data_IF_860369688755
#
_entry.id   IF_860369688755
#
_cell.length_a   1.000
_cell.length_b   1.000
_cell.length_c   1.000
_cell.angle_alpha   90.00
_cell.angle_beta   90.00
_cell.angle_gamma   90.00
#
_symmetry.space_group_name_H-M   'P 1'
#
loop_
_entity.id
_entity.type
_entity.pdbx_description
1 polymer ?
#
# COMPACT_ATOMS: atom_id res chain seq x y z
N UNK A 1 23.26 6.54 21.46
CA UNK A 1 22.36 5.70 22.21
C UNK A 1 21.24 4.80 21.27
N UNK A 2 20.50 3.68 21.14
CA UNK A 2 19.36 3.33 20.08
C UNK A 2 17.70 4.33 21.39
N UNK A 3 17.28 5.27 21.19
CA UNK A 3 15.95 5.15 21.65
C UNK A 3 15.11 4.42 21.30
N UNK A 4 15.00 2.95 21.86
CA UNK A 4 13.93 2.45 20.94
C UNK A 4 12.66 3.43 22.11
N UNK A 5 11.74 3.61 21.33
CA UNK A 5 10.49 3.72 21.82
C UNK A 5 9.68 3.05 22.79
N UNK A 6 9.68 3.72 24.57
CA UNK A 6 9.23 2.27 24.94
C UNK A 6 7.70 2.85 25.20
N UNK A 7 7.26 1.25 25.58
CA UNK A 7 5.70 1.21 26.04
C UNK A 7 5.50 2.63 27.00
N UNK A 8 4.19 2.84 26.23
CA UNK A 8 3.41 4.42 27.10
C UNK A 8 3.90 5.47 26.96
N UNK A 9 4.75 6.03 25.81
CA UNK A 9 4.43 6.90 24.99
C UNK A 9 3.65 7.18 24.45
N UNK A 10 3.69 8.91 24.14
CA UNK A 10 2.22 9.03 23.03
C UNK A 10 2.87 10.32 21.75
N UNK A 11 2.44 9.90 20.72
CA UNK A 11 2.59 10.71 20.04
C UNK A 11 1.12 11.94 19.52
N UNK A 12 2.02 13.54 19.51
CA UNK A 12 1.00 14.39 19.76
C UNK A 12 0.46 15.07 18.01
N UNK A 13 0.04 14.97 17.41
CA UNK A 13 0.07 15.82 15.98
C UNK A 13 1.25 15.06 14.75
N UNK A 14 2.14 15.98 14.14
CA UNK A 14 2.47 14.96 13.27
C UNK A 14 3.78 14.66 13.70
N UNK A 15 4.40 13.73 13.74
CA UNK A 15 5.53 12.87 14.20
C UNK A 15 6.53 12.40 12.97
N UNK A 16 7.54 13.03 12.67
CA UNK A 16 7.84 12.09 11.60
C UNK A 16 9.36 11.03 12.70
N UNK A 17 9.44 9.94 12.42
CA UNK A 17 10.00 8.99 12.74
C UNK A 17 10.99 8.74 11.83
N UNK A 18 11.99 9.15 11.84
CA UNK A 18 13.40 8.98 10.94
C UNK A 18 14.39 8.02 11.24
N UNK A 19 14.89 6.78 10.56
CA UNK A 19 15.26 5.88 10.88
C UNK A 19 16.53 5.60 10.60
N UNK A 20 17.76 5.99 10.79
CA UNK A 20 19.37 6.17 10.42
C UNK A 20 20.00 5.17 10.22
N UNK A 21 19.75 4.40 9.13
CA UNK A 21 21.10 3.22 8.90
C UNK A 21 22.42 3.95 9.15
N UNK A 22 22.94 3.29 9.79
CA UNK A 22 24.60 3.80 9.53
C UNK A 22 25.14 3.68 8.47
N UNK A 23 25.28 4.32 7.29
CA UNK A 23 25.82 4.31 5.71
C UNK A 23 27.21 3.42 5.52
N UNK A 24 26.77 2.63 5.60
CA UNK A 24 28.43 1.69 4.66
C UNK A 24 27.98 2.27 2.93
N UNK A 25 27.73 3.22 2.65
CA UNK A 25 27.29 3.17 1.67
C UNK A 25 28.50 2.05 0.18
N UNK A 26 28.08 0.98 0.31
CA UNK A 26 28.10 0.16 -1.21
C UNK A 26 27.01 0.65 -2.38
N UNK A 27 27.24 1.70 -3.36
CA UNK A 27 26.51 1.63 -4.36
C UNK A 27 26.86 0.77 -5.49
N UNK A 28 25.81 -0.17 -5.20
CA UNK A 28 26.56 -1.33 -6.62
C UNK A 28 25.26 -1.00 -8.26
N UNK A 29 25.53 -0.30 -9.04
CA UNK A 29 25.13 -0.35 -10.04
C UNK A 29 24.09 -0.29 -10.56
N UNK A 30 23.60 0.40 -11.33
CA UNK A 30 22.75 1.01 -12.09
C UNK A 30 22.77 -0.74 -12.92
N UNK A 31 21.60 -1.34 -12.56
CA UNK A 31 20.84 -2.60 -14.02
C UNK A 31 20.27 -2.21 -14.52
N UNK A 32 21.06 -1.54 -15.93
CA UNK A 32 19.85 -1.17 -17.16
C UNK A 32 18.90 -2.12 -17.00
N UNK A 33 17.51 -1.95 -17.31
CA UNK A 33 16.18 -3.08 -17.29
C UNK A 33 16.12 -3.49 -18.90
N UNK A 34 17.69 -4.17 -19.34
CA UNK A 34 17.59 -4.84 -20.40
C UNK A 34 16.55 -6.19 -20.44
N UNK A 35 14.94 -5.51 -20.02
CA UNK A 35 13.77 -6.30 -20.27
C UNK A 35 13.32 -5.53 -21.77
N UNK A 36 13.15 -7.19 -22.76
CA UNK A 36 12.21 -6.86 -24.10
C UNK A 36 11.34 -5.92 -23.58
N UNK A 37 11.45 -4.63 -24.62
CA UNK A 37 10.09 -3.50 -24.65
C UNK A 37 9.06 -4.62 -25.36
N UNK A 38 8.17 -5.08 -24.24
CA UNK A 38 7.15 -5.39 -24.64
C UNK A 38 6.36 -4.31 -24.65
N UNK A 39 5.65 -3.85 -26.01
CA UNK A 39 4.26 -2.98 -26.32
C UNK A 39 3.20 -2.76 -25.48
N UNK A 40 3.39 -2.21 -24.07
CA UNK A 40 2.87 -1.68 -22.77
C UNK A 40 1.59 -0.74 -23.47
N UNK A 41 0.96 -1.06 -24.63
CA UNK A 41 -0.07 -0.39 -24.79
C UNK A 41 -1.28 -0.69 -24.57
N UNK A 42 -2.53 -0.29 -24.37
CA UNK A 42 -3.78 -0.38 -23.74
C UNK A 42 -4.33 -1.94 -24.59
N UNK A 43 -4.90 -2.91 -24.24
CA UNK A 43 -5.45 -3.53 -25.70
C UNK A 43 -6.26 -2.91 -26.38
N UNK A 44 -6.32 -3.59 -27.66
CA UNK A 44 -7.24 -3.03 -28.85
C UNK A 44 -8.46 -3.06 -28.32
N UNK A 45 -9.72 -3.80 -27.69
CA UNK A 45 -10.88 -3.73 -27.23
C UNK A 45 -10.86 -3.03 -25.71
N UNK A 46 -10.71 -1.55 -26.00
CA UNK A 46 -11.22 -0.72 -24.76
C UNK A 46 -12.25 -1.59 -23.84
N UNK A 47 -13.73 -1.68 -24.62
CA UNK A 47 -14.83 -1.98 -23.70
C UNK A 47 -14.60 -3.06 -22.65
N UNK A 48 -13.71 -4.06 -22.72
CA UNK A 48 -13.35 -5.17 -21.73
C UNK A 48 -13.31 -4.35 -20.51
N UNK A 49 -12.55 -2.81 -20.71
CA UNK A 49 -12.28 -2.19 -19.37
C UNK A 49 -13.60 -1.46 -18.51
N UNK A 50 -14.71 -1.26 -19.44
CA UNK A 50 -15.62 -0.69 -18.97
C UNK A 50 -16.63 -1.49 -17.66
N UNK A 51 -16.92 -0.43 -16.23
CA UNK A 51 -16.93 0.92 -16.88
C UNK A 51 -15.67 2.11 -16.09
N UNK A 52 -13.90 1.26 -15.98
CA UNK A 52 -13.17 1.67 -15.79
C UNK A 52 -12.45 1.67 -16.99
N UNK A 53 -11.29 2.49 -17.41
CA UNK A 53 -10.68 3.05 -18.36
C UNK A 53 -8.96 2.20 -18.60
N UNK A 54 -8.50 2.11 -19.36
CA UNK A 54 -7.16 1.83 -19.80
C UNK A 54 -6.35 2.72 -20.06
N UNK A 55 -5.51 3.13 -19.35
CA UNK A 55 -4.54 4.50 -19.18
C UNK A 55 -3.24 4.09 -19.88
N UNK A 56 -2.76 4.66 -20.86
CA UNK A 56 -1.03 4.49 -20.96
C UNK A 56 -0.62 6.19 -20.51
N UNK A 57 0.32 6.07 -19.31
CA UNK A 57 0.78 7.48 -18.90
C UNK A 57 1.49 8.12 -20.34
N UNK A 58 1.06 9.31 -20.32
CA UNK A 58 1.82 10.08 -21.77
C UNK A 58 3.13 10.71 -20.91
N UNK A 59 3.46 10.52 -19.78
CA UNK A 59 4.47 11.24 -19.09
C UNK A 59 6.03 10.13 -19.18
N UNK A 60 6.53 10.48 -18.38
CA UNK A 60 8.20 10.14 -18.60
C UNK A 60 8.75 8.64 -18.80
N UNK A 61 7.69 7.91 -18.74
CA UNK A 61 7.31 6.18 -18.70
C UNK A 61 6.67 5.87 -20.01
N UNK A 62 6.08 6.21 -21.26
CA UNK A 62 5.41 6.14 -22.69
C UNK A 62 5.22 4.33 -22.82
N UNK A 63 5.39 3.68 -21.99
CA UNK A 63 5.51 2.08 -21.75
C UNK A 63 4.93 1.67 -20.43
N UNK A 64 4.10 2.14 -20.13
CA UNK A 64 3.14 1.66 -19.05
C UNK A 64 1.67 1.76 -19.18
N UNK A 65 1.02 0.36 -19.04
CA UNK A 65 -0.61 0.78 -18.69
C UNK A 65 -1.13 0.37 -17.43
N UNK A 66 -2.03 1.54 -16.95
CA UNK A 66 -2.96 1.26 -15.95
C UNK A 66 -4.47 1.27 -15.99
N UNK A 67 -4.92 0.62 -14.73
CA UNK A 67 -6.90 0.34 -15.00
C UNK A 67 -7.00 1.68 -13.67
N UNK A 68 -7.79 2.41 -14.41
CA UNK A 68 -8.06 3.68 -13.70
C UNK A 68 -9.99 3.55 -13.56
N UNK A 69 -10.35 3.20 -12.38
CA UNK A 69 -12.09 3.30 -11.73
C UNK A 69 -11.61 4.30 -11.18
N UNK A 70 -12.92 5.66 -11.67
CA UNK A 70 -13.56 6.69 -11.44
C UNK A 70 -14.86 6.88 -11.23
N UNK A 71 -15.86 8.03 -10.85
CA UNK A 71 -17.06 7.79 -10.70
C UNK A 71 -17.85 7.48 -9.50
N UNK A 72 -19.06 7.67 -9.71
CA UNK A 72 -20.21 7.66 -8.25
C UNK A 72 -21.12 6.62 -8.77
N UNK A 73 -21.25 6.22 -9.75
CA UNK A 73 -22.46 4.73 -10.00
C UNK A 73 -20.75 3.19 -9.74
N UNK A 74 -21.58 2.72 -8.65
CA UNK A 74 -21.45 1.10 -8.32
C UNK A 74 -21.04 0.47 -9.53
N UNK A 75 -19.47 0.38 -9.40
CA UNK A 75 -18.33 -0.86 -10.33
C UNK A 75 -18.58 -2.09 -9.42
N UNK A 76 -18.81 -3.43 -9.81
CA UNK A 76 -18.14 -4.93 -9.92
C UNK A 76 -17.20 -4.91 -10.53
N UNK A 77 -16.10 -4.55 -9.37
CA UNK A 77 -14.98 -4.97 -9.54
C UNK A 77 -14.13 -6.13 -9.86
N UNK A 78 -14.75 -7.15 -9.14
CA UNK A 78 -14.69 -8.58 -9.43
C UNK A 78 -15.55 -9.05 -10.56
N UNK A 79 -16.22 -8.85 -10.88
CA UNK A 79 -16.99 -8.65 -12.74
C UNK A 79 -16.24 -8.48 -13.60
N UNK A 80 -15.40 -7.19 -13.28
CA UNK A 80 -14.15 -6.59 -14.52
C UNK A 80 -13.05 -6.71 -14.75
N UNK A 81 -12.48 -7.51 -13.28
CA UNK A 81 -11.29 -8.45 -13.40
C UNK A 81 -11.05 -9.80 -13.54
N UNK A 82 -12.73 -10.72 -13.45
CA UNK A 82 -13.26 -12.06 -14.29
C UNK A 82 -12.49 -11.50 -15.18
N UNK A 83 -13.72 -10.43 -16.09
CA UNK A 83 -13.48 -10.23 -17.50
C UNK A 83 -12.20 -10.79 -18.33
N UNK A 84 -11.07 -9.00 -17.75
CA UNK A 84 -9.65 -9.24 -18.00
C UNK A 84 -9.26 -10.39 -18.10
N UNK A 85 -9.00 -10.94 -17.09
CA UNK A 85 -8.77 -12.29 -16.49
C UNK A 85 -9.17 -13.62 -18.22
N UNK A 86 -10.42 -13.33 -18.50
CA UNK A 86 -10.37 -14.32 -19.74
C UNK A 86 -10.00 -13.65 -20.97
N UNK A 87 -10.41 -12.17 -21.22
CA UNK A 87 -10.20 -11.87 -22.84
C UNK A 87 -8.60 -11.30 -22.79
N UNK A 88 -7.73 -11.49 -21.54
CA UNK A 88 -6.74 -10.48 -21.68
C UNK A 88 -5.30 -11.80 -21.78
N UNK A 89 -4.75 -12.17 -23.05
CA UNK A 89 -3.58 -12.71 -23.59
C UNK A 89 -2.77 -12.67 -21.76
N UNK A 90 -1.79 -13.74 -22.03
CA UNK A 90 -0.97 -13.73 -20.73
C UNK A 90 0.12 -12.97 -20.58
N UNK A 91 0.77 -12.19 -21.85
CA UNK A 91 1.48 -10.72 -21.78
C UNK A 91 0.79 -9.74 -21.58
N UNK A 92 -0.60 -9.51 -21.35
CA UNK A 92 -1.44 -8.15 -21.41
C UNK A 92 -2.33 -8.19 -20.34
N UNK A 93 -1.56 -8.91 -18.96
CA UNK A 93 -1.97 -8.95 -17.69
C UNK A 93 -1.41 -8.15 -16.82
N UNK A 94 0.00 -7.53 -17.17
CA UNK A 94 0.70 -6.74 -15.99
C UNK A 94 0.57 -5.03 -16.05
N UNK A 95 0.27 -4.29 -15.12
CA UNK A 95 0.09 -3.11 -15.48
C UNK A 95 1.01 -2.42 -14.11
N UNK A 96 1.29 -1.44 -14.89
CA UNK A 96 2.24 -0.17 -13.33
C UNK A 96 0.74 0.12 -12.46
N UNK A 97 -0.15 0.64 -12.59
CA UNK A 97 -1.20 1.62 -11.87
C UNK A 97 -2.59 0.40 -11.84
N UNK A 98 -3.54 0.11 -10.35
CA UNK A 98 -4.82 0.17 -10.43
C UNK A 98 -5.04 1.22 -9.45
N UNK A 99 -5.95 2.26 -9.96
CA UNK A 99 -6.11 3.62 -9.41
C UNK A 99 -7.44 3.18 -9.39
N UNK A 100 -8.48 3.34 -8.41
CA UNK A 100 -9.41 3.25 -7.71
C UNK A 100 -9.78 4.54 -7.36
N UNK A 101 -10.74 5.17 -7.73
CA UNK A 101 -10.84 6.59 -7.05
C UNK A 101 -12.79 6.83 -7.84
N UNK A 102 -13.30 5.57 -7.58
CA UNK A 102 -14.70 5.52 -7.69
C UNK A 102 -15.46 5.76 -6.36
N UNK A 103 -16.34 6.63 -6.01
CA UNK A 103 -16.88 7.01 -4.82
C UNK A 103 -17.88 5.74 -4.60
N UNK A 104 -18.52 4.87 -5.26
CA UNK A 104 -19.25 3.87 -5.19
C UNK A 104 -18.56 2.84 -4.28
N UNK A 105 -17.52 2.67 -4.74
CA UNK A 105 -17.15 1.15 -4.46
C UNK A 105 -16.57 0.87 -2.48
N UNK A 106 -17.48 0.07 -1.93
CA UNK A 106 -17.21 0.34 -0.32
C UNK A 106 -16.06 -0.54 -0.08
N UNK A 107 -16.28 -1.76 -0.70
CA UNK A 107 -15.16 -2.88 -0.32
C UNK A 107 -14.16 -2.78 -1.44
N UNK A 108 -13.11 -3.53 -1.22
CA UNK A 108 -12.54 -4.07 -1.93
C UNK A 108 -12.22 -5.53 -1.86
N UNK A 109 -12.90 -6.83 -2.13
CA UNK A 109 -13.19 -7.96 -1.90
C UNK A 109 -11.99 -8.91 -2.57
N UNK A 110 -12.32 -10.42 -1.72
CA UNK A 110 -11.66 -11.27 -1.75
C UNK A 110 -11.18 -11.44 -3.40
N UNK A 111 -9.89 -11.73 -3.56
CA UNK A 111 -9.09 -12.01 -4.99
C UNK A 111 -9.68 -11.41 -6.11
N UNK A 112 -9.82 -9.95 -6.00
CA UNK A 112 -10.67 -9.41 -6.86
C UNK A 112 -9.95 -9.18 -8.12
N UNK A 113 -8.25 -9.34 -8.06
CA UNK A 113 -7.74 -9.07 -9.33
C UNK A 113 -7.53 -10.04 -9.97
N UNK A 114 -7.97 -11.55 -10.00
CA UNK A 114 -7.90 -12.57 -10.47
C UNK A 114 -6.65 -12.56 -10.67
N UNK A 115 -6.14 -12.98 -12.13
CA UNK A 115 -4.55 -13.27 -12.52
C UNK A 115 -4.32 -12.16 -13.08
N UNK A 116 -4.62 -10.32 -12.57
CA UNK A 116 -4.15 -9.05 -13.12
C UNK A 116 -3.26 -8.85 -11.96
N UNK A 117 -2.30 -8.30 -12.50
CA UNK A 117 -0.56 -7.52 -11.72
C UNK A 117 -0.50 -6.35 -11.75
N UNK A 118 -0.10 -6.05 -10.33
CA UNK A 118 0.04 -4.72 -10.51
C UNK A 118 1.66 -4.30 -9.91
N UNK A 119 2.42 -3.28 -10.04
CA UNK A 119 3.33 -2.72 -9.13
C UNK A 119 2.74 -1.71 -8.42
N UNK A 120 1.63 -0.88 -8.32
CA UNK A 120 1.17 0.00 -7.70
C UNK A 120 -0.43 -0.08 -7.50
N UNK A 121 -0.80 -0.20 -6.18
CA UNK A 121 -2.34 0.08 -5.86
C UNK A 121 -2.86 0.93 -5.05
N UNK A 122 -3.66 1.70 -5.67
CA UNK A 122 -3.97 3.28 -5.59
C UNK A 122 -5.61 3.51 -4.72
N UNK A 123 -6.12 3.29 -4.06
CA UNK A 123 -7.46 3.25 -3.32
C UNK A 123 -7.85 4.74 -3.01
N UNK A 124 -8.65 5.33 -3.19
CA UNK A 124 -8.77 6.52 -3.03
C UNK A 124 -10.56 7.09 -3.67
N UNK A 125 -11.35 6.18 -3.30
CA UNK A 125 -12.78 5.82 -2.98
C UNK A 125 -13.34 6.29 -1.37
N UNK A 126 -14.64 7.31 -1.57
CA UNK A 126 -14.55 8.12 -0.38
C UNK A 126 -15.60 7.46 0.39
N UNK A 127 -16.63 6.15 -0.07
CA UNK A 127 -16.60 4.93 0.32
C UNK A 127 -16.19 3.61 1.08
N UNK A 128 -15.08 3.80 0.10
CA UNK A 128 -14.17 2.77 0.60
C UNK A 128 -13.92 2.23 1.96
N UNK A 129 -14.17 1.40 2.48
CA UNK A 129 -13.99 1.68 4.15
C UNK A 129 -13.12 -0.04 4.43
N UNK A 130 -13.26 -1.15 3.62
CA UNK A 130 -12.56 -2.05 3.91
C UNK A 130 -12.03 -2.63 2.87
N UNK A 131 -10.86 -3.50 3.31
CA UNK A 131 -9.87 -4.38 2.20
C UNK A 131 -10.54 -5.97 2.31
N UNK A 132 -10.57 -7.02 2.14
CA UNK A 132 -10.26 -7.90 2.23
C UNK A 132 -9.04 -8.45 2.23
N UNK A 133 -8.59 -9.84 3.30
CA UNK A 133 -7.18 -10.13 3.83
C UNK A 133 -6.67 -10.48 2.64
N UNK A 134 -7.57 -11.09 1.16
CA UNK A 134 -7.41 -11.70 0.21
C UNK A 134 -7.21 -10.90 -1.26
N UNK A 135 -7.82 -9.85 -0.61
CA UNK A 135 -7.89 -8.79 -1.90
C UNK A 135 -6.69 -8.76 -2.77
N UNK A 136 -5.83 -8.29 -2.01
CA UNK A 136 -4.10 -8.46 -3.09
C UNK A 136 -3.21 -9.36 -3.25
N UNK A 137 -4.07 -10.52 -3.23
CA UNK A 137 -3.79 -12.05 -3.92
C UNK A 137 -3.22 -11.87 -5.28
N UNK A 138 -3.79 -11.64 -6.11
CA UNK A 138 -3.67 -11.94 -7.49
C UNK A 138 -2.40 -10.91 -8.14
N UNK A 139 -2.38 -9.93 -7.11
CA UNK A 139 -0.47 -8.93 -7.31
C UNK A 139 0.15 -9.04 -6.16
N UNK A 140 0.00 -10.13 -5.49
CA UNK A 140 1.45 -10.02 -4.15
C UNK A 140 2.62 -9.88 -4.10
N UNK A 141 2.64 -10.68 -5.59
CA UNK A 141 4.35 -10.92 -5.84
C UNK A 141 5.17 -9.91 -6.54
N UNK A 142 4.27 -9.25 -7.59
CA UNK A 142 4.56 -7.84 -8.08
C UNK A 142 4.10 -6.91 -7.37
N UNK A 143 3.33 -6.29 -6.62
CA UNK A 143 2.78 -5.33 -5.78
C UNK A 143 4.22 -4.39 -4.79
N UNK A 144 4.22 -3.09 -5.69
CA UNK A 144 5.53 -2.63 -4.78
C UNK A 144 5.06 -1.45 -3.94
N UNK A 145 4.16 -0.48 -4.49
CA UNK A 145 3.75 0.34 -3.57
C UNK A 145 2.29 -0.17 -3.59
N UNK A 146 1.30 0.32 -2.17
CA UNK A 146 -0.09 0.78 -2.09
C UNK A 146 -0.31 2.22 -1.72
N UNK A 147 -1.27 2.79 -1.62
CA UNK A 147 -1.64 4.08 -1.97
C UNK A 147 -2.96 4.18 -1.60
N UNK A 148 -3.56 4.33 0.01
CA UNK A 148 -4.88 4.76 0.08
C UNK A 148 -5.19 6.42 0.86
N UNK A 149 -6.08 6.74 0.37
CA UNK A 149 -6.78 7.96 1.34
C UNK A 149 -8.28 7.91 1.13
N UNK A 150 -8.72 6.69 1.63
CA UNK A 150 -9.52 6.08 1.79
C UNK A 150 -10.22 5.59 2.99
N UNK A 151 -11.39 6.33 3.77
CA UNK A 151 -11.66 6.10 4.87
C UNK A 151 -11.88 4.39 5.73
N UNK A 152 -10.29 3.92 5.57
CA UNK A 152 -10.85 2.61 5.89
C UNK A 152 -10.48 2.67 7.25
N UNK A 153 -11.35 1.58 7.81
CA UNK A 153 -11.63 1.38 9.20
C UNK A 153 -11.05 0.14 9.48
N UNK A 154 -11.09 0.08 11.26
CA UNK A 154 -10.19 -0.86 11.61
C UNK A 154 -11.13 -2.43 11.46
N UNK A 155 -9.79 -3.57 11.37
CA UNK A 155 -10.42 -4.89 10.56
C UNK A 155 -11.11 -5.90 11.72
N UNK A 156 -11.95 -6.62 10.94
CA UNK A 156 -13.15 -7.37 11.78
C UNK A 156 -12.98 -8.59 11.31
N UNK A 157 -12.44 -9.84 11.57
CA UNK A 157 -11.97 -10.69 10.74
C UNK A 157 -11.81 -11.30 9.50
N UNK A 158 -11.89 -11.52 8.39
CA UNK A 158 -10.92 -11.47 7.14
C UNK A 158 -11.35 -10.02 6.28
N UNK A 159 -11.74 -9.04 7.07
CA UNK A 159 -12.04 -7.57 6.75
C UNK A 159 -11.07 -6.53 7.13
N UNK A 160 -9.56 -6.82 6.96
CA UNK A 160 -8.85 -6.29 7.83
C UNK A 160 -7.23 -6.07 6.44
N UNK A 161 -7.02 -4.64 6.37
CA UNK A 161 -6.16 -4.07 5.52
C UNK A 161 -4.48 -4.70 5.68
N UNK A 162 -4.38 -4.92 7.29
CA UNK A 162 -3.00 -5.48 7.43
C UNK A 162 -2.52 -7.17 7.13
N UNK A 163 -3.49 -7.36 6.71
CA UNK A 163 -4.01 -9.00 6.75
C UNK A 163 -3.70 -8.77 5.19
N UNK A 164 -4.32 -7.87 4.53
CA UNK A 164 -4.28 -7.77 2.84
C UNK A 164 -2.73 -7.37 2.50
N UNK A 165 -2.09 -6.10 3.30
CA UNK A 165 -0.59 -5.83 3.64
C UNK A 165 0.60 -6.52 3.32
N UNK A 166 0.05 -8.01 4.40
CA UNK A 166 1.07 -9.09 4.68
C UNK A 166 0.99 -10.30 3.79
N UNK A 167 0.34 -10.41 2.70
CA UNK A 167 0.08 -11.28 1.87
C UNK A 167 1.34 -10.51 0.57
N UNK A 168 1.09 -9.63 0.57
CA UNK A 168 2.48 -8.89 -0.56
C UNK A 168 3.90 -8.86 -0.36
N UNK A 169 4.45 -9.28 -0.17
CA UNK A 169 5.81 -9.36 0.32
C UNK A 169 7.03 -8.31 -0.57
N UNK A 170 7.05 -8.02 -1.50
CA UNK A 170 7.46 -7.04 -1.74
C UNK A 170 7.78 -5.51 -1.62
N UNK A 171 6.48 -5.73 -0.84
CA UNK A 171 6.14 -3.73 -0.99
C UNK A 171 7.35 -2.88 -0.06
N UNK A 172 7.49 -1.71 -1.01
CA UNK A 172 8.41 -0.77 -1.04
C UNK A 172 8.15 0.35 -0.45
N UNK A 173 7.00 1.14 -0.72
CA UNK A 173 6.06 2.10 0.17
C UNK A 173 4.91 1.39 0.48
N UNK A 174 4.42 2.13 1.93
CA UNK A 174 2.85 2.24 1.93
C UNK A 174 2.36 3.56 2.61
N UNK A 175 1.26 3.88 1.80
CA UNK A 175 0.52 5.10 2.64
C UNK A 175 -0.52 4.97 2.58
N UNK A 176 -1.00 5.04 4.05
CA UNK A 176 -2.45 4.60 4.76
C UNK A 176 -2.95 6.24 5.36
N UNK A 177 -2.42 7.16 4.72
CA UNK A 177 -2.88 8.63 4.83
C UNK A 177 -4.11 8.56 5.13
N UNK A 178 -4.56 9.60 5.89
CA UNK A 178 -6.33 10.11 5.94
C UNK A 178 -7.06 8.79 6.03
N UNK A 179 -6.97 7.81 6.59
CA UNK A 179 -8.05 6.70 7.24
C UNK A 179 -8.73 7.22 8.32
N UNK A 180 -9.46 6.37 8.30
CA UNK A 180 -10.08 6.39 9.90
C UNK A 180 -10.30 4.82 10.84
N UNK A 181 -8.80 4.45 10.44
CA UNK A 181 -8.23 2.86 11.37
C UNK A 181 -7.85 3.41 12.90
N UNK A 182 -8.16 3.28 13.96
CA UNK A 182 -8.08 3.47 15.42
C UNK A 182 -6.77 2.97 15.75
N UNK A 183 -6.47 2.03 15.62
CA UNK A 183 -5.07 0.74 15.54
C UNK A 183 -4.70 0.60 14.51
N UNK A 184 -3.29 0.82 14.54
CA UNK A 184 -1.93 -0.29 13.99
C UNK A 184 -2.22 -1.33 15.03
N UNK A 185 -2.25 -2.50 14.40
CA UNK A 185 -2.30 -4.32 15.13
C UNK A 185 -0.78 -4.70 15.07
N UNK A 186 -1.20 -5.24 16.55
CA UNK A 186 -0.16 -6.46 17.03
C UNK A 186 0.92 -6.69 15.66
N UNK A 187 2.24 -6.99 15.46
CA UNK A 187 3.26 -6.93 13.94
C UNK A 187 2.56 -6.38 12.87
N UNK A 188 1.61 -5.77 12.76
CA UNK A 188 1.66 -5.15 11.82
C UNK A 188 2.13 -5.05 10.22
N UNK A 189 3.52 -4.91 10.32
CA UNK A 189 4.10 -4.75 9.25
C UNK A 189 5.43 -5.12 9.57
N UNK A 190 6.13 -6.44 10.46
CA UNK A 190 7.38 -6.34 11.06
C UNK A 190 7.68 -7.55 10.13
N UNK A 191 6.89 -8.27 8.84
CA UNK A 191 7.35 -9.30 7.78
C UNK A 191 7.74 -8.33 6.71
N UNK A 192 7.63 -7.27 6.54
CA UNK A 192 7.98 -5.93 5.35
C UNK A 192 9.65 -5.80 5.55
N UNK A 193 10.97 -6.13 5.07
CA UNK A 193 11.92 -5.89 5.55
C UNK A 193 12.51 -4.83 4.18
N UNK A 194 11.64 -5.23 3.27
CA UNK A 194 11.67 -4.42 1.44
C UNK A 194 11.59 -2.88 2.02
N UNK A 195 10.81 -2.76 3.17
CA UNK A 195 10.27 -1.42 3.06
C UNK A 195 11.36 -0.18 3.32
N UNK A 196 11.26 0.66 2.60
CA UNK A 196 11.62 2.25 2.78
C UNK A 196 10.94 3.38 3.06
N UNK A 197 9.68 3.46 2.97
CA UNK A 197 8.78 4.42 3.41
C UNK A 197 7.37 3.84 4.17
N UNK A 198 6.98 4.73 5.32
CA UNK A 198 5.83 4.48 5.75
C UNK A 198 5.19 5.65 5.58
N UNK A 199 3.88 6.14 5.74
CA UNK A 199 3.13 7.06 5.72
C UNK A 199 1.53 6.93 5.80
N UNK A 200 1.01 7.04 7.17
CA UNK A 200 0.25 6.99 8.42
C UNK A 200 -0.14 8.11 8.98
N UNK A 201 0.09 9.35 8.06
CA UNK A 201 -0.29 10.48 8.39
C UNK A 201 -2.01 11.18 8.43
N UNK A 202 -2.03 12.27 9.04
CA UNK A 202 -3.58 13.07 8.50
C UNK A 202 -4.66 11.85 9.08
N UNK A 203 -4.61 10.97 9.64
CA UNK A 203 -5.40 9.77 10.50
C UNK A 203 -5.81 10.32 11.99
N UNK A 204 -6.74 10.98 11.92
CA UNK A 204 -7.36 11.64 13.50
C UNK A 204 -7.22 10.61 14.48
N UNK A 205 -8.22 9.46 13.74
CA UNK A 205 -8.97 8.66 14.82
C UNK A 205 -8.00 7.28 15.06
N UNK A 206 -6.51 7.51 14.93
CA UNK A 206 -5.19 6.85 15.54
C UNK A 206 -4.90 6.70 16.72
N UNK A 207 -5.10 6.16 17.60
CA UNK A 207 -4.87 6.36 19.17
C UNK A 207 -4.22 5.06 19.94
N UNK A 208 -3.81 4.08 19.21
CA UNK A 208 -3.20 3.00 19.19
C UNK A 208 -2.02 2.36 18.55
N UNK A 209 -0.67 1.63 19.06
CA UNK A 209 -0.09 1.00 18.03
C UNK A 209 0.78 -0.27 18.96
N UNK A 210 0.40 -1.08 18.16
CA UNK A 210 0.50 -2.83 18.24
C UNK A 210 1.85 -2.80 19.09
N UNK A 211 2.33 -3.80 19.36
CA UNK A 211 3.63 -4.37 20.17
C UNK A 211 4.22 -5.11 18.49
N UNK A 212 5.51 -4.78 18.57
CA UNK A 212 6.07 -4.93 17.24
C UNK A 212 5.68 -4.57 15.84
N UNK A 213 4.42 -3.80 16.14
CA UNK A 213 4.10 -3.48 14.19
C UNK A 213 4.87 -3.02 13.48
N UNK A 214 6.02 -2.31 13.49
CA UNK A 214 7.18 -2.07 12.77
C UNK A 214 8.38 -2.34 13.39
N UNK A 215 8.75 -3.26 13.99
CA UNK A 215 9.62 -4.42 14.12
C UNK A 215 10.50 -4.86 12.80
N UNK A 216 12.06 -5.18 12.91
CA UNK A 216 13.11 -5.51 11.76
C UNK A 216 12.17 -5.05 10.63
N UNK A 217 12.16 -3.55 10.34
CA UNK A 217 11.95 -2.80 9.30
C UNK A 217 13.19 -2.35 9.62
N UNK A 218 14.57 -2.79 8.51
CA UNK A 218 15.57 -2.85 8.59
C UNK A 218 16.29 -2.01 7.51
N UNK A 219 15.10 -1.65 6.58
CA UNK A 219 15.19 -1.13 5.22
C UNK A 219 14.56 0.47 5.50
N UNK A 220 13.96 0.79 6.31
CA UNK A 220 12.68 1.77 6.50
C UNK A 220 14.09 2.99 6.61
N UNK A 221 13.46 3.76 5.87
CA UNK A 221 14.18 5.23 6.05
C UNK A 221 13.55 6.60 6.78
N UNK A 222 12.34 6.77 6.46
CA UNK A 222 11.22 7.14 7.34
C UNK A 222 9.71 6.32 7.23
N UNK A 223 9.30 6.32 8.66
CA UNK A 223 7.56 6.31 8.94
C UNK A 223 7.38 7.72 9.82
N UNK A 224 5.86 8.30 8.79
CA UNK A 224 5.67 9.63 9.18
C UNK A 224 4.55 8.82 10.08
N UNK A 225 3.88 9.43 10.96
CA UNK A 225 2.68 8.89 12.11
C UNK A 225 1.91 10.24 12.46
N UNK A 226 1.18 10.96 11.85
CA UNK A 226 0.09 12.00 12.11
C UNK A 226 -1.02 11.54 13.10
N UNK A 227 -1.20 12.27 14.11
CA UNK A 227 -2.61 11.32 15.00
C UNK A 227 -2.31 11.79 16.48
N UNK A 228 -2.99 11.48 17.46
CA UNK A 228 -3.15 11.57 18.50
C UNK A 228 -3.13 9.75 19.29
N UNK A 229 -1.89 9.18 18.97
CA UNK A 229 -1.60 7.86 19.63
C UNK A 229 -1.41 8.25 20.97
N UNK A 230 -2.16 7.50 22.01
CA UNK A 230 -2.11 7.57 22.90
C UNK A 230 -1.06 6.20 23.68
N UNK A 231 -1.06 4.86 23.01
CA UNK A 231 -0.63 3.60 23.36
C UNK A 231 0.29 3.35 22.55
N UNK A 232 1.62 3.02 23.01
CA UNK A 232 2.66 2.24 21.98
C UNK A 232 2.66 1.36 22.58
N UNK A 233 2.73 0.17 21.75
CA UNK A 233 3.11 -1.01 22.19
C UNK A 233 4.46 -1.39 22.52
N UNK A 234 5.28 -2.28 23.36
CA UNK A 234 6.04 -3.24 23.65
C UNK A 234 6.93 -3.28 22.18
N UNK A 235 8.04 -2.83 21.93
CA UNK A 235 9.07 -3.10 20.83
C UNK A 235 8.24 -2.28 19.54
N UNK A 236 7.11 -1.66 19.57
CA UNK A 236 6.85 -1.48 18.54
C UNK A 236 7.66 -0.61 17.20
N UNK A 237 8.54 -0.20 17.65
CA UNK A 237 10.07 1.07 16.47
C UNK A 237 11.11 -0.23 17.22
N UNK A 238 11.19 -1.18 17.27
CA UNK A 238 12.15 -2.11 17.54
C UNK A 238 13.22 -1.88 16.38
N UNK A 239 13.36 -1.02 15.47
CA UNK A 239 14.38 -0.94 14.66
C UNK A 239 16.03 -0.30 14.88
N UNK A 240 16.64 -0.38 14.19
CA UNK A 240 18.06 -0.08 14.13
C UNK A 240 18.18 1.74 14.04
N UNK A 241 18.76 2.32 15.35
CA UNK A 241 18.44 3.93 14.88
C UNK A 241 17.45 4.56 14.52
N UNK A 242 16.20 4.51 15.60
CA UNK A 242 15.26 5.38 15.72
C UNK A 242 15.93 7.16 16.31
N UNK A 243 15.57 7.70 15.35
CA UNK A 243 14.97 9.15 16.20
C UNK A 243 14.02 10.08 15.71
N UNK A 244 13.61 10.69 16.32
CA UNK A 244 12.56 11.67 16.24
C UNK A 244 12.25 13.10 16.31
N UNK A 245 11.69 13.75 15.11
CA UNK A 245 11.64 15.43 14.92
C UNK A 245 10.79 15.97 16.45
N UNK A 246 10.57 15.27 17.25
CA UNK A 246 9.51 15.81 18.18
C UNK A 246 10.37 14.58 19.34
N UNK A 247 10.29 15.33 20.59
CA UNK A 247 10.48 14.59 21.74
C UNK A 247 8.88 13.64 21.92
N UNK A 248 9.14 12.47 22.22
CA UNK A 248 8.32 11.32 22.35
C UNK A 248 8.83 10.87 24.19
#
# INVERSE_FOLDING_TARGET
>A
MAQSLKKGRQIDGTTTITINHDKLLIVTLLTLFGGIIADYKCPPNPDIFLPCECLVDPGILPFYRSIYCKGDQPINLTALFQRLSHELKADEKDYLFFMQFNDAVDVLPANVFADITFQNVELDGKKLTKVHRLALNGTQDTLKNLYTHSPLVDGDGDWDVFKAINLAANLYYINLAYTNLTKIPDNALQSHPSLQRIDIALSPSLTSIGSNAFKNLTKVESIRIEGYVKDIGDEAFAVSHVSTDQPL
#
